data_IF_316714489905
#
_entry.id   IF_316714489905
#
_cell.length_a   1.000
_cell.length_b   1.000
_cell.length_c   1.000
_cell.angle_alpha   90.00
_cell.angle_beta   90.00
_cell.angle_gamma   90.00
#
_symmetry.space_group_name_H-M   'P 1'
#
loop_
_entity.id
_entity.type
_entity.pdbx_description
1 polymer ?
#
# COMPACT_ATOMS: atom_id res chain seq x y z
N UNK A 1 -15.09 12.94 -11.66
CA UNK A 1 -14.21 11.44 -11.01
C UNK A 1 -14.76 10.37 -11.14
N UNK A 2 -14.39 9.54 -11.85
CA UNK A 2 -15.44 8.26 -11.70
C UNK A 2 -14.51 6.61 -12.23
N UNK A 3 -14.81 5.84 -10.97
CA UNK A 3 -14.33 4.30 -11.70
C UNK A 3 -15.86 3.40 -12.23
N UNK A 4 -16.61 4.17 -12.67
CA UNK A 4 -17.63 3.56 -13.60
C UNK A 4 -16.89 2.36 -14.45
N UNK A 5 -17.43 1.23 -14.50
CA UNK A 5 -17.19 -0.10 -15.23
C UNK A 5 -15.46 -0.73 -14.75
N UNK A 6 -14.47 0.03 -14.24
CA UNK A 6 -13.67 -0.60 -13.68
C UNK A 6 -13.67 -1.89 -12.73
N UNK A 7 -13.22 -2.33 -12.62
CA UNK A 7 -12.78 -3.79 -11.34
C UNK A 7 -11.54 -3.39 -10.52
N UNK A 8 -11.40 -3.29 -9.62
CA UNK A 8 -10.37 -3.08 -8.41
C UNK A 8 -10.06 -3.97 -7.44
N UNK A 9 -9.57 -4.71 -7.33
CA UNK A 9 -9.00 -5.12 -6.10
C UNK A 9 -8.20 -4.46 -5.13
N UNK A 10 -8.75 -4.48 -3.78
CA UNK A 10 -8.45 -3.93 -2.75
C UNK A 10 -7.88 -4.51 -1.37
N UNK A 11 -6.84 -4.69 -1.27
CA UNK A 11 -6.50 -5.17 -0.04
C UNK A 11 -6.63 -4.68 1.60
N UNK A 12 -6.70 -5.20 2.51
CA UNK A 12 -7.04 -4.30 3.80
C UNK A 12 -8.52 -3.76 3.73
N UNK A 13 -9.47 -4.45 3.46
CA UNK A 13 -11.02 -3.88 3.17
C UNK A 13 -11.89 -4.15 4.38
N UNK A 14 -11.51 -5.04 5.52
CA UNK A 14 -12.26 -5.02 6.54
C UNK A 14 -12.06 -3.79 7.31
N UNK A 15 -10.84 -2.84 7.73
CA UNK A 15 -11.34 -1.77 8.35
C UNK A 15 -10.33 -0.24 7.64
N UNK A 16 -10.75 0.18 8.09
CA UNK A 16 -9.49 1.52 7.96
C UNK A 16 -9.79 2.15 6.86
N UNK A 17 -8.78 2.97 5.81
CA UNK A 17 -8.80 2.94 4.36
C UNK A 17 -8.97 2.48 3.52
N UNK A 18 -8.81 0.89 3.83
CA UNK A 18 -9.02 -0.30 2.67
C UNK A 18 -10.53 -0.35 2.58
N UNK A 19 -11.52 -0.26 3.73
CA UNK A 19 -13.03 -0.22 3.71
C UNK A 19 -13.40 0.98 3.21
N UNK A 20 -13.22 2.48 3.51
CA UNK A 20 -13.48 3.44 3.03
C UNK A 20 -13.13 3.56 1.14
N UNK A 21 -12.26 2.94 0.98
CA UNK A 21 -11.85 3.00 -0.12
C UNK A 21 -12.86 2.21 -1.06
N UNK A 22 -13.10 0.60 -0.64
CA UNK A 22 -13.85 -0.24 -0.99
C UNK A 22 -15.55 0.52 -1.37
N UNK A 23 -15.61 1.42 -0.24
CA UNK A 23 -16.97 2.17 -0.18
C UNK A 23 -17.42 3.08 -1.04
N UNK A 24 -15.89 3.82 -1.21
CA UNK A 24 -16.53 4.91 -2.07
C UNK A 24 -15.88 4.24 -3.67
N UNK A 25 -15.21 3.48 -3.87
CA UNK A 25 -15.06 3.13 -4.98
C UNK A 25 -16.31 2.34 -5.80
N UNK A 26 -16.91 1.22 -4.88
CA UNK A 26 -18.63 1.42 -5.26
C UNK A 26 -19.66 2.10 -5.55
N UNK A 27 -19.50 3.07 -5.02
CA UNK A 27 -20.32 4.34 -5.22
C UNK A 27 -19.73 4.96 -6.04
N UNK A 28 -18.61 5.19 -6.85
CA UNK A 28 -18.32 5.56 -8.10
C UNK A 28 -18.49 4.79 -8.76
N UNK A 29 -18.91 3.67 -8.99
CA UNK A 29 -19.56 2.44 -9.95
C UNK A 29 -18.53 1.73 -10.41
N UNK A 30 -17.95 1.71 -9.26
CA UNK A 30 -16.20 -0.28 -9.96
C UNK A 30 -17.18 -1.20 -9.19
N UNK A 31 -16.51 -2.23 -9.85
CA UNK A 31 -16.55 -3.74 -8.90
C UNK A 31 -15.35 -3.77 -7.94
N UNK A 32 -15.69 -4.19 -6.82
CA UNK A 32 -14.71 -4.15 -5.58
C UNK A 32 -14.40 -5.02 -5.38
N UNK A 33 -13.23 -6.25 -5.57
CA UNK A 33 -12.60 -7.40 -5.08
C UNK A 33 -12.38 -7.48 -3.58
N UNK A 34 -12.58 -7.37 -2.50
CA UNK A 34 -11.93 -7.49 -1.49
C UNK A 34 -11.03 -8.35 -0.89
N UNK A 35 -9.97 -7.98 -0.11
CA UNK A 35 -9.08 -9.45 0.48
C UNK A 35 -8.25 -8.80 1.27
N UNK A 36 -8.56 -9.76 2.52
CA UNK A 36 -8.33 -9.26 3.81
C UNK A 36 -8.07 -10.80 3.92
N UNK A 37 -7.65 -10.32 6.02
CA UNK A 37 -7.45 -11.66 6.99
C UNK A 37 -9.16 -11.96 7.39
N UNK A 38 -9.56 -10.65 7.83
CA UNK A 38 -10.34 -10.87 8.24
C UNK A 38 -11.76 -10.75 7.29
N UNK A 39 -13.11 -10.67 7.80
CA UNK A 39 -14.40 -10.50 7.36
C UNK A 39 -15.02 -9.12 7.16
N UNK A 40 -14.66 -8.62 6.22
CA UNK A 40 -15.49 -7.57 6.26
C UNK A 40 -16.99 -7.19 7.01
N UNK A 41 -17.33 -6.27 7.79
CA UNK A 41 -18.77 -5.62 8.44
C UNK A 41 -19.32 -5.65 7.34
N UNK A 42 -19.20 -5.59 6.10
CA UNK A 42 -19.85 -4.95 4.74
C UNK A 42 -19.84 -5.35 3.77
N UNK A 43 -21.14 -5.62 3.14
CA UNK A 43 -21.01 -6.26 2.05
C UNK A 43 -20.02 -5.67 0.88
N UNK A 44 -19.48 -6.87 0.05
CA UNK A 44 -18.26 -6.64 -1.04
C UNK A 44 -19.64 -6.41 -2.42
N UNK A 45 -18.58 -6.75 -3.91
CA UNK A 45 -19.15 -7.21 -5.19
C UNK A 45 -18.23 -8.76 -5.15
N UNK A 46 -17.25 -8.83 -4.56
CA UNK A 46 -16.53 -10.81 -4.29
C UNK A 46 -15.91 -9.92 -2.89
N UNK A 47 -15.49 -10.86 -2.27
CA UNK A 47 -14.60 -11.48 -1.35
C UNK A 47 -13.67 -12.74 -1.31
N UNK A 48 -11.80 -12.46 -0.90
CA UNK A 48 -11.51 -13.29 -0.86
C UNK A 48 -10.51 -13.44 0.64
N UNK A 49 -10.56 -14.13 1.00
CA UNK A 49 -9.77 -14.56 2.89
C UNK A 49 -8.33 -14.76 2.14
N UNK A 50 -7.64 -14.10 2.83
CA UNK A 50 -5.99 -14.21 2.31
C UNK A 50 -5.03 -13.82 3.27
N UNK A 51 -4.34 -14.73 3.58
CA UNK A 51 -2.70 -13.73 4.30
C UNK A 51 -1.65 -13.58 3.67
N UNK A 52 -2.00 -12.17 3.48
CA UNK A 52 -0.92 -11.52 2.39
C UNK A 52 1.16 -11.94 2.83
N UNK A 53 1.40 -12.22 3.75
CA UNK A 53 2.71 -12.11 4.62
C UNK A 53 2.69 -13.79 3.69
N UNK A 54 2.10 -14.66 3.54
CA UNK A 54 2.15 -16.01 3.05
C UNK A 54 2.06 -16.36 1.45
N UNK A 55 3.07 -16.46 0.69
CA UNK A 55 3.28 -16.82 -0.45
C UNK A 55 1.99 -18.12 -1.63
N UNK A 56 1.78 -19.07 -0.50
CA UNK A 56 0.72 -19.94 -1.10
C UNK A 56 -0.26 -19.42 -0.97
N UNK A 57 -0.87 -18.46 -0.04
CA UNK A 57 -2.18 -17.81 0.45
C UNK A 57 -2.19 -17.14 -0.46
N UNK A 58 -1.03 -16.39 -1.16
CA UNK A 58 -0.94 -15.27 -2.42
C UNK A 58 -1.23 -15.84 -3.75
N UNK A 59 -0.45 -17.25 -4.06
CA UNK A 59 -0.74 -17.83 -5.41
C UNK A 59 -2.70 -18.50 -5.29
N UNK A 60 -2.72 -19.07 -4.01
CA UNK A 60 -3.83 -19.41 -4.18
C UNK A 60 -5.62 -17.99 -4.42
N UNK A 61 -5.11 -17.20 -3.92
CA UNK A 61 -5.76 -15.63 -4.15
C UNK A 61 -5.72 -15.49 -5.62
N UNK A 62 -5.09 -15.29 -6.03
CA UNK A 62 -4.13 -14.77 -7.64
C UNK A 62 -5.11 -15.98 -8.38
N UNK A 63 -5.15 -17.04 -8.44
CA UNK A 63 -6.10 -18.45 -9.27
C UNK A 63 -7.58 -18.28 -8.97
N UNK A 64 -8.25 -17.55 -8.00
CA UNK A 64 -9.55 -16.89 -8.47
C UNK A 64 -9.92 -15.47 -8.97
N UNK A 65 -9.00 -14.63 -9.33
CA UNK A 65 -8.95 -13.39 -9.07
C UNK A 65 -9.31 -13.35 -10.68
N UNK A 66 -10.61 -12.43 -11.29
CA UNK A 66 -10.22 -12.48 -12.68
C UNK A 66 -9.25 -12.34 -13.75
N UNK A 67 -9.45 -12.80 -15.21
CA UNK A 67 -8.36 -12.69 -15.83
C UNK A 67 -8.10 -11.03 -16.29
N UNK A 68 -8.86 -10.36 -15.72
CA UNK A 68 -8.78 -8.88 -16.57
C UNK A 68 -9.55 -7.51 -14.89
N UNK A 69 -8.17 -7.09 -14.90
CA UNK A 69 -8.60 -6.03 -13.55
C UNK A 69 -8.15 -4.95 -14.26
N UNK A 70 -8.86 -3.83 -13.69
CA UNK A 70 -8.12 -2.21 -13.89
C UNK A 70 -7.80 -1.69 -12.93
N UNK A 71 -7.56 -2.18 -11.55
CA UNK A 71 -6.66 -1.30 -10.50
C UNK A 71 -6.25 -2.31 -9.98
N UNK A 72 -5.31 -2.27 -8.44
CA UNK A 72 -4.64 -3.03 -7.33
C UNK A 72 -4.45 -2.25 -6.45
N UNK A 73 -4.93 -1.69 -5.25
CA UNK A 73 -5.08 -0.94 -3.98
C UNK A 73 -4.38 -1.73 -3.19
N UNK A 74 -2.65 -1.77 -2.87
CA UNK A 74 -2.40 -2.41 -1.70
C UNK A 74 -2.10 -1.43 -0.56
N UNK A 75 -3.25 -1.50 0.48
CA UNK A 75 -3.91 -0.90 1.45
C UNK A 75 -3.38 -2.11 2.78
N UNK A 76 -3.53 -3.09 3.28
CA UNK A 76 -3.44 -4.25 4.19
C UNK A 76 -1.73 -3.87 4.71
N UNK A 77 -1.44 -3.78 5.40
CA UNK A 77 -0.34 -3.57 6.58
C UNK A 77 -0.57 -3.88 8.03
N UNK A 78 0.61 -3.94 8.52
CA UNK A 78 0.45 -4.55 10.06
C UNK A 78 1.21 -3.40 10.67
N UNK A 79 1.17 -2.82 11.91
CA UNK A 79 1.81 -1.88 12.36
C UNK A 79 3.88 -2.47 12.84
N UNK A 80 4.08 -1.61 13.51
CA UNK A 80 5.62 -1.56 13.35
C UNK A 80 6.09 -2.58 15.05
N UNK A 81 5.02 -2.53 15.76
CA UNK A 81 4.48 -3.36 16.98
C UNK A 81 4.28 -5.45 16.71
N UNK A 82 4.27 -5.11 15.29
CA UNK A 82 3.94 -6.66 15.03
C UNK A 82 5.47 -7.09 14.71
N UNK A 83 5.90 -8.74 14.91
CA UNK A 83 7.24 -9.22 14.49
C UNK A 83 7.92 -8.50 13.29
N UNK A 84 9.51 -8.55 13.82
CA UNK A 84 9.98 -7.83 12.41
C UNK A 84 9.56 -8.28 11.08
N UNK A 85 9.93 -9.69 11.06
CA UNK A 85 9.53 -10.58 10.22
C UNK A 85 7.97 -10.71 9.60
N UNK A 86 7.11 -10.51 10.09
CA UNK A 86 5.36 -10.15 9.60
C UNK A 86 5.76 -8.66 8.86
N UNK A 87 6.28 -7.89 9.55
CA UNK A 87 6.19 -6.54 9.03
C UNK A 87 6.70 -6.18 7.75
N UNK A 88 7.97 -7.31 7.49
CA UNK A 88 8.86 -7.41 6.09
C UNK A 88 7.71 -8.44 5.37
N UNK A 89 7.37 -9.48 5.43
CA UNK A 89 6.37 -9.76 4.65
C UNK A 89 5.21 -9.67 4.65
N UNK A 90 4.29 -8.69 5.52
CA UNK A 90 3.42 -8.10 5.04
C UNK A 90 3.27 -6.79 4.37
N UNK A 91 3.84 -6.00 4.82
CA UNK A 91 4.17 -4.33 4.47
C UNK A 91 5.27 -4.36 3.15
N UNK A 92 5.71 -5.45 2.44
CA UNK A 92 6.44 -5.43 1.20
C UNK A 92 6.12 -6.33 0.50
N UNK A 93 7.09 -7.55 0.96
CA UNK A 93 7.27 -8.61 0.27
C UNK A 93 6.07 -9.12 0.00
N UNK A 94 5.08 -9.38 0.57
CA UNK A 94 3.65 -10.11 -0.22
C UNK A 94 2.93 -9.30 -0.86
N UNK A 95 2.89 -7.79 -0.91
CA UNK A 95 2.34 -6.85 -1.55
C UNK A 95 2.82 -6.58 -2.99
N UNK A 96 4.18 -6.65 -3.17
CA UNK A 96 5.27 -6.86 -4.29
C UNK A 96 5.05 -7.92 -5.15
N UNK A 97 4.97 -8.95 -4.49
CA UNK A 97 4.53 -10.55 -5.12
C UNK A 97 3.19 -10.62 -5.52
N UNK A 98 2.36 -9.95 -4.51
CA UNK A 98 0.88 -9.75 -5.37
C UNK A 98 1.16 -9.00 -6.43
N UNK A 99 1.09 -7.74 -6.60
CA UNK A 99 1.66 -7.03 -7.59
C UNK A 99 1.83 -7.13 -8.89
N UNK A 100 3.48 -8.23 -8.69
CA UNK A 100 4.12 -8.83 -10.13
C UNK A 100 3.37 -10.04 -10.70
N UNK A 101 2.32 -10.96 -9.81
CA UNK A 101 1.30 -11.61 -10.26
C UNK A 101 0.18 -11.26 -10.76
N UNK A 102 0.01 -10.25 -10.73
CA UNK A 102 -1.47 -9.53 -11.71
C UNK A 102 -1.26 -8.03 -12.47
N UNK A 103 -0.01 -7.94 -12.25
CA UNK A 103 0.30 -6.38 -13.57
C UNK A 103 0.27 -6.52 -14.33
N UNK A 104 0.11 -8.09 -15.68
CA UNK A 104 0.03 -8.11 -16.87
C UNK A 104 -1.52 -8.34 -16.95
N UNK A 105 -2.64 -8.54 -15.57
CA UNK A 105 -4.05 -8.48 -15.67
C UNK A 105 -4.63 -7.32 -15.80
N UNK A 106 -3.54 -6.69 -15.02
CA UNK A 106 -4.29 -4.82 -15.27
C UNK A 106 -4.04 -4.13 -16.70
N UNK A 107 -3.48 -5.00 -17.30
CA UNK A 107 -3.41 -4.17 -18.87
C UNK A 107 -3.25 -2.82 -18.98
N UNK A 108 -3.21 -2.18 -20.38
CA UNK A 108 -3.65 -0.82 -20.50
C UNK A 108 -4.33 0.28 -19.50
N UNK A 109 -3.80 1.36 -19.17
CA UNK A 109 -4.57 2.22 -18.33
C UNK A 109 -4.43 1.56 -16.76
N UNK A 110 -3.89 0.61 -16.55
CA UNK A 110 -4.12 -0.32 -15.23
C UNK A 110 -3.55 0.57 -14.38
N UNK A 111 -3.48 0.74 -12.72
CA UNK A 111 -2.65 1.41 -12.09
C UNK A 111 -2.37 0.27 -11.10
N UNK A 112 -1.51 0.71 -10.36
CA UNK A 112 -1.32 0.17 -8.77
C UNK A 112 -0.91 1.13 -7.66
N UNK A 113 -1.39 1.24 -6.91
CA UNK A 113 -1.25 2.69 -5.63
C UNK A 113 -1.20 1.07 -4.74
N UNK A 114 0.18 2.01 -3.92
CA UNK A 114 0.70 1.45 -2.45
C UNK A 114 0.42 2.21 -1.78
N UNK A 115 -0.09 1.71 -0.74
CA UNK A 115 -0.03 2.47 0.85
C UNK A 115 1.39 2.63 1.68
N UNK A 116 2.23 3.48 1.35
CA UNK A 116 3.50 3.46 1.95
C UNK A 116 2.80 4.56 3.44
N UNK A 117 3.94 5.71 4.00
CA UNK A 117 3.42 6.30 5.35
C UNK A 117 4.53 7.85 4.62
N UNK A 118 4.10 8.45 5.59
CA UNK A 118 4.90 9.69 5.66
C UNK A 118 6.23 9.75 6.68
N UNK A 119 6.69 7.79 7.45
CA UNK A 119 7.56 7.60 7.87
C UNK A 119 8.28 7.00 7.08
N UNK A 120 8.08 6.74 5.84
CA UNK A 120 8.84 6.20 4.80
C UNK A 120 9.55 7.27 4.03
N UNK A 121 9.72 8.67 4.31
CA UNK A 121 10.29 9.79 3.36
C UNK A 121 12.12 9.87 3.52
N UNK A 122 12.26 9.18 4.55
CA UNK A 122 14.04 8.84 4.66
C UNK A 122 14.39 8.04 3.63
N UNK A 123 13.59 7.38 3.03
CA UNK A 123 14.27 6.94 1.92
C UNK A 123 15.40 6.75 1.05
N UNK A 124 15.91 8.46 0.92
CA UNK A 124 16.98 8.77 0.09
C UNK A 124 18.37 8.50 0.83
N UNK A 125 18.30 8.12 2.58
CA UNK A 125 19.48 8.47 3.20
C UNK A 125 19.87 6.69 2.94
N UNK A 126 18.87 5.49 2.60
CA UNK A 126 19.11 4.15 2.31
C UNK A 126 18.99 3.71 1.01
N UNK A 127 19.21 4.83 -0.02
CA UNK A 127 18.51 4.36 -1.29
C UNK A 127 19.25 3.27 -2.09
N UNK A 128 20.45 3.31 -1.74
CA UNK A 128 21.41 1.97 -2.45
C UNK A 128 20.96 0.49 -1.68
N UNK A 129 20.48 0.17 -0.90
CA UNK A 129 20.27 -0.84 -0.08
C UNK A 129 18.81 -0.80 0.08
N UNK A 130 17.89 -0.26 -0.15
CA UNK A 130 16.76 -0.30 -0.67
C UNK A 130 16.87 -0.72 -2.16
N UNK A 131 17.18 0.19 -3.06
CA UNK A 131 17.82 -0.42 -4.60
C UNK A 131 18.06 -2.08 -5.05
N UNK A 132 19.03 -2.42 -3.74
CA UNK A 132 19.45 -3.79 -3.81
C UNK A 132 18.51 -4.91 -3.74
N UNK A 133 17.52 -4.48 -2.90
CA UNK A 133 16.62 -5.51 -2.12
C UNK A 133 15.09 -5.35 -3.36
N UNK A 134 15.28 -3.98 -4.03
CA UNK A 134 13.89 -3.75 -5.32
C UNK A 134 14.20 -4.47 -6.17
N UNK A 135 15.73 -5.13 -6.67
CA UNK A 135 15.93 -6.09 -7.42
C UNK A 135 16.55 -7.39 -7.40
N UNK A 136 15.76 -8.06 -6.21
CA UNK A 136 15.78 -9.42 -6.08
C UNK A 136 13.67 -9.42 -6.17
N UNK A 137 13.31 -10.03 -7.32
CA UNK A 137 12.04 -10.26 -7.39
C UNK A 137 11.72 -11.20 -6.84
N UNK A 138 12.39 -12.24 -6.58
CA UNK A 138 12.13 -13.56 -5.99
C UNK A 138 11.51 -13.43 -4.74
N UNK A 139 10.33 -14.06 -3.95
CA UNK A 139 10.26 -13.64 -2.50
C UNK A 139 11.12 -14.25 -1.46
N UNK A 140 11.45 -15.75 -1.78
CA UNK A 140 12.29 -16.13 -0.51
C UNK A 140 13.79 -16.24 -0.82
N UNK A 141 14.64 -15.52 -1.40
CA UNK A 141 15.92 -14.84 -2.60
C UNK A 141 15.33 -13.24 -1.39
N UNK A 142 14.82 -12.37 -1.41
CA UNK A 142 14.67 -11.45 -1.18
C UNK A 142 14.25 -11.43 0.44
N UNK A 143 13.21 -12.62 0.99
CA UNK A 143 13.51 -12.72 2.68
C UNK A 143 15.04 -13.34 3.27
N UNK A 144 15.75 -14.24 2.40
CA UNK A 144 17.13 -14.64 2.47
C UNK A 144 18.17 -13.48 2.69
N UNK A 145 18.01 -12.07 1.82
CA UNK A 145 18.82 -11.15 1.63
C UNK A 145 18.60 -10.49 2.92
N UNK A 146 17.67 -10.22 3.07
CA UNK A 146 16.86 -9.66 4.41
C UNK A 146 16.76 -10.29 5.67
N UNK A 147 17.66 -11.57 6.08
CA UNK A 147 18.28 -12.17 6.75
C UNK A 147 19.47 -12.00 7.27
N UNK A 148 20.03 -11.93 5.93
CA UNK A 148 21.61 -11.42 6.01
C UNK A 148 21.75 -9.44 6.10
N UNK A 149 20.76 -9.18 6.28
CA UNK A 149 20.86 -7.84 6.21
C UNK A 149 20.07 -6.67 7.24
N UNK A 150 20.16 -7.47 8.80
CA UNK A 150 18.82 -7.75 9.52
C UNK A 150 18.19 -5.75 9.58
N UNK A 151 17.47 -5.72 9.79
CA UNK A 151 16.66 -4.70 10.16
C UNK A 151 16.23 -4.33 11.73
N UNK A 152 16.66 -3.45 12.26
CA UNK A 152 16.31 -3.27 13.62
C UNK A 152 14.62 -3.51 13.85
N UNK A 153 14.27 -3.96 14.98
CA UNK A 153 12.12 -4.24 15.12
C UNK A 153 12.09 -2.73 15.28
N UNK A 154 12.40 -1.82 16.06
CA UNK A 154 12.05 -0.12 16.41
C UNK A 154 12.12 0.63 14.93
N UNK A 155 12.66 0.22 13.83
CA UNK A 155 12.82 0.59 12.50
C UNK A 155 12.51 0.14 11.56
N UNK A 156 11.72 -1.53 11.53
CA UNK A 156 11.30 -2.20 11.00
C UNK A 156 10.20 -1.82 9.70
N UNK A 157 9.16 -0.75 10.45
CA UNK A 157 8.28 0.36 9.95
C UNK A 157 8.50 0.91 8.87
N UNK A 158 9.41 1.69 9.60
CA UNK A 158 9.82 2.56 8.64
C UNK A 158 10.37 2.11 7.29
N UNK A 159 11.60 1.32 7.64
CA UNK A 159 12.60 0.60 6.75
C UNK A 159 11.60 -0.09 5.25
N UNK A 160 10.32 -0.75 5.98
CA UNK A 160 9.64 -1.52 4.49
C UNK A 160 8.70 -0.33 3.80
N UNK A 161 8.51 1.02 4.62
CA UNK A 161 7.58 2.04 3.86
C UNK A 161 8.54 2.40 3.10
N UNK A 162 10.01 2.79 3.60
CA UNK A 162 10.97 3.06 2.50
C UNK A 162 11.40 2.25 1.44
N UNK A 163 11.34 1.19 1.42
CA UNK A 163 12.03 0.10 0.85
C UNK A 163 10.56 -0.52 -0.60
N UNK A 164 9.10 0.09 -0.03
CA UNK A 164 8.06 0.30 -0.58
C UNK A 164 8.06 1.10 -1.31
N UNK A 165 8.28 2.28 -1.41
CA UNK A 165 8.64 3.99 -2.32
C UNK A 165 9.59 3.36 -3.11
N UNK A 166 10.86 3.28 -2.85
CA UNK A 166 11.91 2.76 -3.90
C UNK A 166 11.44 1.84 -4.98
N UNK A 167 11.15 0.60 -4.27
CA UNK A 167 10.86 -0.53 -5.19
C UNK A 167 9.59 0.86 -6.36
N UNK A 168 8.67 1.20 -5.94
CA UNK A 168 7.71 1.22 -6.84
C UNK A 168 8.19 2.01 -7.76
N UNK A 169 8.96 3.35 -7.13
CA UNK A 169 10.18 4.12 -8.24
C UNK A 169 10.68 3.42 -9.91
N UNK A 170 11.42 2.48 -8.67
CA UNK A 170 11.90 1.54 -9.67
C UNK A 170 11.36 0.67 -11.11
N UNK A 171 10.06 -0.02 -10.32
CA UNK A 171 9.45 -0.94 -11.65
C UNK A 171 8.39 0.12 -12.36
N UNK A 172 7.93 1.52 -11.74
CA UNK A 172 6.37 2.25 -12.73
C UNK A 172 7.18 2.93 -13.93
N UNK A 173 8.47 2.48 -14.02
CA UNK A 173 8.93 2.65 -15.47
C UNK A 173 8.70 2.02 -16.60
N UNK A 174 9.21 0.72 -15.74
CA UNK A 174 9.06 -0.51 -16.55
C UNK A 174 7.55 -1.34 -16.97
N UNK A 175 6.99 -1.04 -15.56
CA UNK A 175 5.51 -1.47 -15.91
C UNK A 175 4.47 -0.74 -17.02
N UNK A 176 4.78 1.09 -16.89
CA UNK A 176 4.56 1.79 -17.63
C UNK A 176 4.42 1.04 -19.39
N UNK A 177 5.89 1.16 -19.61
CA UNK A 177 6.28 0.44 -20.57
C UNK A 177 5.85 -1.00 -21.40
N UNK A 178 6.05 -2.24 -19.86
CA UNK A 178 5.68 -3.08 -20.79
C UNK A 178 4.42 -3.40 -20.89
N UNK A 179 3.55 -2.91 -20.04
CA UNK A 179 2.12 -3.20 -19.46
C UNK A 179 1.35 -2.12 -19.52
N UNK A 180 1.53 -1.21 -19.71
CA UNK A 180 0.87 0.28 -19.92
C UNK A 180 0.42 0.50 -18.40
N UNK A 181 1.07 0.39 -16.99
CA UNK A 181 -0.23 0.34 -15.68
C UNK A 181 0.94 1.04 -14.95
N UNK A 182 0.29 2.16 -14.64
CA UNK A 182 0.59 3.41 -13.54
C UNK A 182 0.97 2.32 -12.03
N UNK A 183 2.18 3.06 -11.99
CA UNK A 183 2.58 2.17 -10.25
C UNK A 183 3.00 3.33 -9.69
N UNK A 184 1.80 4.31 -8.42
CA UNK A 184 2.06 5.03 -7.57
C UNK A 184 1.99 4.90 -5.81
N UNK A 185 2.44 5.71 -5.04
CA UNK A 185 2.41 5.85 -3.45
C UNK A 185 1.65 6.69 -3.22
N UNK A 186 0.63 6.21 -2.26
CA UNK A 186 0.06 7.34 -1.10
C UNK A 186 0.99 7.29 0.25
N UNK A 187 1.36 8.27 0.47
CA UNK A 187 1.92 8.40 1.74
C UNK A 187 1.58 9.33 3.07
N UNK A 188 0.47 8.23 3.94
CA UNK A 188 -1.07 9.00 4.79
C UNK A 188 0.39 9.53 5.88
N UNK A 189 0.00 10.69 6.38
CA UNK A 189 0.04 10.62 7.63
C UNK A 189 -0.49 9.92 9.20
N UNK A 190 -0.98 10.23 9.94
CA UNK A 190 -1.72 9.80 11.30
C UNK A 190 -3.21 10.25 10.28
N UNK A 191 -3.79 8.29 10.73
CA UNK A 191 -5.33 8.37 10.11
C UNK A 191 -6.00 7.82 11.38
N UNK A 192 -7.28 8.11 11.67
CA UNK A 192 -8.32 7.98 12.42
C UNK A 192 -8.72 6.43 11.95
N UNK A 193 -7.91 5.16 12.13
CA UNK A 193 -8.47 3.80 11.76
C UNK A 193 -7.87 2.91 13.50
N UNK A 194 -8.04 1.41 13.35
CA UNK A 194 -8.24 0.59 14.47
C UNK A 194 -6.26 0.67 14.67
N UNK A 195 -5.55 0.76 13.62
CA UNK A 195 -3.87 0.70 14.10
C UNK A 195 -3.78 1.83 14.49
N UNK A 196 -4.19 3.31 14.82
CA UNK A 196 -3.38 4.45 15.14
C UNK A 196 -2.97 4.04 16.40
N UNK A 197 -3.94 3.17 17.56
CA UNK A 197 -3.16 2.83 18.74
C UNK A 197 -1.56 2.23 18.77
N UNK A 198 -1.86 1.69 17.73
CA UNK A 198 -0.34 0.37 17.80
C UNK A 198 0.74 2.01 16.73
N UNK A 199 0.40 3.13 16.46
CA UNK A 199 1.05 4.02 16.20
C UNK A 199 1.61 4.89 17.48
N UNK A 200 1.03 5.31 18.07
CA UNK A 200 0.75 5.91 19.43
C UNK A 200 2.00 4.58 20.24
N UNK A 201 1.88 3.60 20.05
CA UNK A 201 2.70 2.69 21.06
C UNK A 201 3.84 2.82 20.70
N UNK A 202 4.02 3.08 19.22
CA UNK A 202 5.22 2.91 18.48
C UNK A 202 6.01 3.80 18.34
N UNK A 203 5.39 5.30 18.73
CA UNK A 203 6.33 6.56 18.35
C UNK A 203 6.43 7.10 19.11
N UNK A 204 5.86 6.82 20.61
CA UNK A 204 5.22 7.41 21.81
C UNK A 204 4.22 8.88 21.82
N UNK A 205 3.57 9.07 22.47
CA UNK A 205 2.45 9.59 22.89
C UNK A 205 2.50 10.89 22.46
N UNK A 206 3.73 12.08 22.95
CA UNK A 206 4.54 13.02 22.80
C UNK A 206 4.64 13.74 20.95
N UNK A 207 4.95 12.60 20.27
CA UNK A 207 5.41 12.85 19.24
C UNK A 207 3.85 12.65 18.42
N UNK A 208 3.13 11.87 18.53
CA UNK A 208 1.88 11.79 18.30
C UNK A 208 1.26 12.96 18.23
N UNK A 209 0.79 13.04 19.66
CA UNK A 209 0.49 14.91 19.86
C UNK A 209 0.61 16.05 19.20
N UNK A 210 2.30 16.32 19.27
CA UNK A 210 2.70 17.42 18.33
C UNK A 210 2.26 17.01 16.89
N UNK A 211 2.86 16.12 16.32
CA UNK A 211 2.21 15.72 14.72
C UNK A 211 0.97 16.49 14.63
N UNK A 212 0.25 15.80 15.05
CA UNK A 212 -1.00 16.05 15.38
C UNK A 212 -1.67 17.49 15.61
N UNK A 213 -0.89 18.05 16.47
CA UNK A 213 -0.97 19.74 16.52
C UNK A 213 -0.98 20.59 15.30
N UNK A 214 0.67 19.90 14.72
CA UNK A 214 1.09 20.42 13.52
C UNK A 214 -0.33 20.46 12.29
N UNK A 215 -1.42 18.83 12.25
CA UNK A 215 -1.63 18.86 11.24
C UNK A 215 -3.63 19.25 11.41
N UNK A 216 -3.82 19.68 12.68
CA UNK A 216 -5.06 20.15 13.81
C UNK A 216 -5.62 18.81 13.89
N UNK A 217 -5.40 18.09 13.27
CA UNK A 217 -6.33 16.67 13.63
C UNK A 217 -5.57 15.35 12.57
N UNK A 218 -5.37 14.29 13.18
CA UNK A 218 -5.19 13.11 12.09
C UNK A 218 -6.39 12.67 10.92
N UNK A 219 -5.56 12.50 10.08
CA UNK A 219 -6.77 12.29 8.97
C UNK A 219 -8.21 11.40 8.92
N UNK A 220 -8.96 11.52 8.19
CA UNK A 220 -10.31 10.52 8.24
C UNK A 220 -9.71 9.31 7.41
N UNK A 221 -9.67 8.14 7.37
CA UNK A 221 -9.79 6.91 6.36
C UNK A 221 -10.38 7.67 5.00
N UNK A 222 -11.39 8.04 4.42
CA UNK A 222 -11.95 8.38 3.35
C UNK A 222 -10.99 9.51 2.62
N UNK A 223 -10.23 10.38 3.51
CA UNK A 223 -9.29 11.65 3.14
C UNK A 223 -8.22 10.52 1.75
N UNK A 224 -7.90 9.64 2.75
CA UNK A 224 -6.26 9.10 2.04
C UNK A 224 -7.56 8.10 1.02
N UNK A 225 -8.29 7.58 1.21
CA UNK A 225 -9.06 6.43 0.38
C UNK A 225 -9.78 7.47 -1.03
N UNK A 226 -9.92 8.65 -1.31
CA UNK A 226 -10.62 9.37 -2.42
C UNK A 226 -9.05 10.01 -2.55
N UNK A 227 -7.73 9.75 -2.15
CA UNK A 227 -6.75 10.20 -3.03
C UNK A 227 -6.14 8.97 -3.55
N UNK A 228 -6.76 7.53 -3.13
CA UNK A 228 -6.17 6.47 -4.13
C UNK A 228 -7.40 6.35 -5.06
N UNK A 229 -8.57 6.28 -5.20
CA UNK A 229 -9.61 6.79 -5.64
C UNK A 229 -9.09 7.02 -7.31
N UNK A 230 -8.57 8.75 -6.95
CA UNK A 230 -8.19 9.41 -7.91
C UNK A 230 -6.87 8.39 -8.59
N UNK A 231 -6.04 7.98 -7.65
CA UNK A 231 -4.83 7.42 -8.76
C UNK A 231 -5.40 6.63 -9.43
N UNK A 232 -6.54 5.68 -9.24
CA UNK A 232 -6.97 4.17 -9.96
C UNK A 232 -7.78 5.04 -11.06
N UNK A 233 -8.47 6.21 -11.13
CA UNK A 233 -8.99 6.85 -12.38
C UNK A 233 -8.17 7.23 -13.36
N UNK A 234 -8.38 7.75 -14.86
CA UNK A 234 -8.50 8.40 -15.91
C UNK A 234 -7.87 9.37 -15.44
N UNK A 235 -8.11 10.42 -14.69
CA UNK A 235 -8.08 11.78 -14.18
C UNK A 235 -6.47 11.94 -13.81
N UNK A 236 -5.89 10.76 -13.15
CA UNK A 236 -4.22 10.19 -12.81
C UNK A 236 -3.76 10.05 -14.34
N UNK A 237 -3.96 9.64 -15.15
CA UNK A 237 -2.97 8.78 -16.49
C UNK A 237 -1.76 9.78 -16.55
N UNK A 238 -1.86 10.79 -16.41
CA UNK A 238 -0.09 11.63 -16.69
C UNK A 238 0.27 11.24 -15.24
N UNK A 239 0.18 10.14 -13.95
CA UNK A 239 1.07 10.71 -13.05
C UNK A 239 1.33 9.05 -12.56
N UNK A 240 2.26 9.00 -12.50
CA UNK A 240 3.64 7.54 -12.87
C UNK A 240 4.98 8.17 -11.85
N UNK A 241 4.97 7.05 -10.73
CA UNK A 241 6.34 6.56 -9.79
C UNK A 241 6.14 8.35 -8.96
N UNK A 242 4.93 8.47 -8.36
CA UNK A 242 4.36 9.41 -7.43
C UNK A 242 4.82 8.33 -6.07
N UNK A 243 5.56 9.31 -5.24
CA UNK A 243 4.61 9.05 -3.72
C UNK A 243 4.17 10.39 -3.28
N UNK A 244 2.63 10.33 -3.37
CA UNK A 244 2.14 11.77 -3.13
C UNK A 244 1.73 11.70 -1.36
N UNK A 245 2.42 12.45 -0.23
CA UNK A 245 2.39 12.85 0.96
C UNK A 245 0.01 12.88 0.74
N UNK A 246 -0.17 12.57 2.12
CA UNK A 246 -1.60 12.49 2.16
C UNK A 246 -1.80 13.07 4.08
N UNK A 247 -0.75 14.03 4.34
CA UNK A 247 -0.99 13.96 5.87
C UNK A 247 -1.32 15.42 6.27
N UNK A 248 -1.82 16.10 5.96
CA UNK A 248 -2.38 17.80 6.23
C UNK A 248 -1.09 18.56 6.26
N UNK A 249 0.10 17.89 5.88
CA UNK A 249 0.91 19.50 5.07
C UNK A 249 1.84 19.22 6.59
N UNK A 250 1.81 18.02 7.24
CA UNK A 250 2.59 17.60 8.14
C UNK A 250 4.26 17.37 7.71
N UNK A 251 4.52 16.77 6.78
CA UNK A 251 6.18 16.65 6.08
C UNK A 251 6.47 18.01 5.62
N UNK A 252 5.88 18.94 4.90
CA UNK A 252 6.03 20.09 5.17
C UNK A 252 6.74 20.91 5.95
N UNK A 253 5.94 21.08 6.96
CA UNK A 253 6.26 21.79 8.82
C UNK A 253 7.22 21.64 9.11
N UNK A 254 7.88 20.22 8.54
CA UNK A 254 9.47 19.91 9.06
C UNK A 254 10.70 20.76 8.31
N UNK A 255 10.27 21.65 7.14
CA UNK A 255 11.50 22.34 6.44
C UNK A 255 11.28 23.93 6.93
#
# INVERSE_FOLDING_TARGET
MTLNGKTLVVTGVASGIGAELARLARFQGATVIGVDRNQPQFSLDDFHQADLGDPDSIAALVSRLPARLHGLCNIAGVPGTAPRETVARVNYLGLRLLSQQLVERLGQGGAIVNVASILGAEWPQRLEQHRALARIADFALAQAWLAAHPVDQATCYQYFKEALIVWSFVQSQTWLREFGVRLNCVAPGPVFTPILGDFVSMLGEERVARDSQRMLRPALADEVAAVIAFLCSDASRWINGANLPVDGGLAASYV
#
